data_IF_227604627149
#
_entry.id   IF_227604627149
#
_cell.length_a   1.000
_cell.length_b   1.000
_cell.length_c   1.000
_cell.angle_alpha   90.00
_cell.angle_beta   90.00
_cell.angle_gamma   90.00
#
_symmetry.space_group_name_H-M   'P 1'
#
loop_
_entity.id
_entity.type
_entity.pdbx_description
1 polymer ?
#
# COMPACT_ATOMS: atom_id res chain seq x y z
N UNK A 1 7.14 -23.20 -2.83
CA UNK A 1 8.29 -23.02 -3.95
C UNK A 1 7.64 -21.46 -3.62
N UNK A 2 9.24 -20.54 -3.48
CA UNK A 2 9.19 -19.09 -3.64
C UNK A 2 9.01 -18.40 -5.22
N UNK A 3 8.25 -17.34 -5.15
CA UNK A 3 8.66 -17.00 -6.44
C UNK A 3 8.27 -15.38 -6.06
N UNK A 4 9.43 -14.65 -6.91
CA UNK A 4 9.64 -13.08 -7.08
C UNK A 4 9.08 -12.36 -8.69
N UNK A 5 8.46 -11.07 -8.26
CA UNK A 5 8.00 -10.11 -9.23
C UNK A 5 9.33 -9.11 -8.74
N UNK A 6 9.56 -8.56 -9.56
CA UNK A 6 10.23 -7.19 -10.06
C UNK A 6 9.70 -6.42 -10.78
N UNK A 7 9.61 -5.43 -10.55
CA UNK A 7 9.30 -3.93 -11.19
C UNK A 7 9.94 -2.44 -10.70
N UNK A 8 10.98 -1.90 -12.37
CA UNK A 8 10.94 -0.62 -11.90
C UNK A 8 10.29 0.63 -12.06
N UNK A 9 9.67 1.52 -11.66
CA UNK A 9 9.10 2.63 -11.81
C UNK A 9 9.70 4.35 -11.53
N UNK A 10 10.08 5.12 -12.25
CA UNK A 10 10.51 6.08 -11.78
C UNK A 10 8.88 7.37 -11.58
N UNK A 11 8.97 8.07 -10.44
CA UNK A 11 8.10 9.76 -10.59
C UNK A 11 8.74 10.63 -10.37
N UNK A 12 7.98 11.30 -11.19
CA UNK A 12 9.05 12.72 -11.40
C UNK A 12 8.68 13.96 -10.59
N UNK A 13 9.11 13.44 -9.31
CA UNK A 13 8.80 14.06 -7.89
C UNK A 13 9.69 14.52 -7.65
N UNK A 14 10.09 14.68 -6.36
CA UNK A 14 11.29 14.81 -5.78
C UNK A 14 11.37 13.93 -4.54
N UNK A 15 12.54 12.99 -4.25
CA UNK A 15 12.32 12.14 -3.12
C UNK A 15 11.49 12.85 -1.73
N UNK A 16 11.11 13.67 -1.11
CA UNK A 16 11.09 14.60 -0.31
C UNK A 16 9.23 14.38 -0.41
N UNK A 17 8.74 14.44 -1.58
CA UNK A 17 7.82 14.59 -2.00
C UNK A 17 6.89 13.33 -2.25
N UNK A 18 7.91 12.50 -2.73
CA UNK A 18 7.43 10.85 -2.81
C UNK A 18 6.98 10.78 -1.64
N UNK A 19 8.12 10.73 -0.44
CA UNK A 19 8.15 10.35 0.58
C UNK A 19 7.04 10.85 1.77
N UNK A 20 6.47 11.76 1.66
CA UNK A 20 5.58 12.68 2.29
C UNK A 20 4.43 11.81 1.80
N UNK A 21 4.13 11.83 0.42
CA UNK A 21 3.09 11.38 -0.19
C UNK A 21 3.00 9.54 -0.42
N UNK A 22 3.68 8.92 0.00
CA UNK A 22 3.57 7.44 0.48
C UNK A 22 2.84 7.48 2.06
N UNK A 23 3.01 8.52 3.00
CA UNK A 23 2.50 8.25 4.16
C UNK A 23 1.16 8.55 4.45
N UNK A 24 0.78 9.91 2.99
CA UNK A 24 -0.66 10.05 2.29
C UNK A 24 -1.29 9.47 1.73
N UNK A 25 -0.62 8.16 1.44
CA UNK A 25 -1.19 7.74 0.02
C UNK A 25 -2.73 7.01 0.65
N UNK A 26 -3.26 6.79 1.25
CA UNK A 26 -4.65 6.57 1.76
C UNK A 26 -5.19 7.85 2.44
N UNK A 27 -6.95 7.96 2.16
CA UNK A 27 -7.25 7.32 1.19
C UNK A 27 -7.54 7.74 -0.18
N UNK A 28 -7.60 7.01 -1.12
CA UNK A 28 -7.63 7.29 -2.89
C UNK A 28 -8.20 6.40 -3.51
N UNK A 29 -8.68 6.77 -4.72
CA UNK A 29 -9.60 5.82 -5.67
C UNK A 29 -9.02 4.81 -6.27
N UNK A 30 -7.64 4.48 -6.10
CA UNK A 30 -7.45 3.08 -6.62
C UNK A 30 -6.81 1.81 -5.41
N UNK A 31 -7.48 2.61 -4.14
CA UNK A 31 -7.30 1.93 -3.02
C UNK A 31 -8.46 1.88 -1.99
N UNK A 32 -9.72 1.30 -2.73
CA UNK A 32 -10.75 1.69 -2.15
C UNK A 32 -11.21 0.14 -0.90
N UNK A 33 -9.96 -0.41 -1.01
CA UNK A 33 -9.73 -1.74 -0.22
C UNK A 33 -9.37 -1.47 0.68
N UNK A 34 -8.26 -0.72 0.93
CA UNK A 34 -7.57 -0.33 2.37
C UNK A 34 -8.63 0.36 3.37
N UNK A 35 -9.26 0.07 4.61
CA UNK A 35 -10.28 0.63 5.40
C UNK A 35 -9.69 1.34 6.65
N UNK A 36 -8.53 0.88 7.19
CA UNK A 36 -7.92 1.63 7.77
C UNK A 36 -6.13 1.88 7.57
N UNK A 37 -5.34 2.67 8.00
CA UNK A 37 -3.89 2.60 8.45
C UNK A 37 -3.33 3.65 9.30
N UNK A 38 -3.22 2.77 10.14
CA UNK A 38 -2.54 3.47 12.10
C UNK A 38 -1.24 3.25 11.78
N UNK A 39 -0.96 4.11 12.40
CA UNK A 39 0.67 4.56 12.62
C UNK A 39 0.80 3.61 14.05
N UNK A 40 1.39 2.45 14.66
CA UNK A 40 1.83 1.81 15.69
C UNK A 40 2.80 2.50 16.36
N UNK A 41 4.30 2.21 16.01
CA UNK A 41 5.48 3.49 16.49
C UNK A 41 5.53 3.93 15.49
N UNK A 42 6.47 4.99 16.10
CA UNK A 42 7.61 6.01 14.87
C UNK A 42 8.41 6.55 15.79
N UNK A 43 10.16 5.77 15.54
CA UNK A 43 11.25 6.41 15.89
C UNK A 43 12.01 7.44 15.31
N UNK A 44 12.56 8.45 15.54
CA UNK A 44 13.66 9.30 14.85
C UNK A 44 14.93 8.72 15.55
N UNK A 45 16.17 8.08 15.20
CA UNK A 45 17.14 8.22 15.80
C UNK A 45 18.24 9.34 15.18
N UNK A 46 18.44 10.14 15.69
CA UNK A 46 19.29 11.51 15.45
C UNK A 46 21.16 10.81 15.16
N UNK A 47 21.46 10.00 15.78
CA UNK A 47 22.80 9.65 15.61
C UNK A 47 22.98 9.28 13.65
N UNK A 48 22.13 7.97 13.15
CA UNK A 48 22.05 7.63 12.09
C UNK A 48 20.93 8.36 11.42
N UNK A 49 20.30 9.64 11.54
CA UNK A 49 19.73 10.33 10.84
C UNK A 49 18.58 9.09 10.36
N UNK A 50 17.56 8.73 10.95
CA UNK A 50 16.98 7.49 10.38
C UNK A 50 15.78 7.81 11.38
N UNK A 51 14.49 7.63 10.11
CA UNK A 51 12.64 7.69 10.68
C UNK A 51 12.22 6.18 10.47
N UNK A 52 12.45 5.53 11.57
CA UNK A 52 11.17 4.15 11.68
C UNK A 52 9.96 4.63 11.94
N UNK A 53 9.30 3.50 10.64
CA UNK A 53 7.71 3.90 10.90
C UNK A 53 7.26 2.43 10.75
N UNK A 54 6.21 1.92 11.74
CA UNK A 54 5.21 0.94 12.10
C UNK A 54 3.92 1.27 11.42
N UNK A 55 3.32 0.98 10.75
CA UNK A 55 2.04 0.89 10.86
C UNK A 55 1.27 -0.10 10.62
N UNK A 56 -0.15 -0.73 11.04
CA UNK A 56 -1.30 -1.43 10.06
C UNK A 56 -1.97 -1.14 9.26
N UNK A 57 -2.39 -1.80 8.50
CA UNK A 57 -3.35 -1.87 7.66
C UNK A 57 -4.28 -2.99 7.58
N UNK A 58 -5.42 -2.10 7.89
CA UNK A 58 -7.02 -3.19 7.45
C UNK A 58 -7.43 -3.13 6.15
N UNK A 59 -6.71 -4.31 5.57
CA UNK A 59 -8.06 -4.34 3.95
C UNK A 59 -9.37 -5.15 3.94
N UNK A 60 -9.74 -4.80 2.72
CA UNK A 60 -10.52 -5.49 2.32
C UNK A 60 -10.41 -6.69 1.25
N UNK A 61 -10.30 -7.92 1.59
CA UNK A 61 -10.00 -8.52 0.75
C UNK A 61 -11.62 -10.01 0.82
N UNK A 62 -11.45 -10.50 -0.87
CA UNK A 62 -11.74 -11.86 -1.36
C UNK A 62 -10.82 -12.89 -1.72
N UNK A 63 -10.73 -14.24 -0.84
CA UNK A 63 -9.86 -15.20 -1.50
C UNK A 63 -10.19 -15.48 -2.95
N UNK A 64 -9.20 -15.87 -3.95
CA UNK A 64 -9.37 -16.74 -4.89
C UNK A 64 -10.32 -17.47 -5.17
N UNK A 65 -10.87 -17.64 -6.28
CA UNK A 65 -12.42 -18.20 -6.59
C UNK A 65 -11.78 -19.72 -6.05
N UNK A 66 -10.26 -20.65 -6.55
CA UNK A 66 -9.62 -21.59 -6.01
C UNK A 66 -9.55 -22.11 -4.96
N UNK A 67 -10.20 -20.93 -4.14
CA UNK A 67 -9.27 -21.25 -2.48
C UNK A 67 -10.95 -21.04 -1.88
N UNK A 68 -11.59 -20.06 -1.96
CA UNK A 68 -12.76 -19.44 -1.73
C UNK A 68 -14.01 -21.13 -1.36
N UNK A 69 -13.66 -22.35 -2.01
CA UNK A 69 -14.38 -23.30 -1.58
C UNK A 69 -14.12 -24.31 -0.40
N UNK A 70 -12.60 -23.72 -0.27
CA UNK A 70 -12.24 -24.73 0.85
C UNK A 70 -12.02 -24.12 2.75
N UNK A 71 -11.48 -22.89 2.42
CA UNK A 71 -11.29 -21.80 3.63
C UNK A 71 -12.54 -20.76 4.09
N UNK A 72 -12.88 -20.87 4.85
CA UNK A 72 -13.68 -19.65 5.11
C UNK A 72 -13.60 -18.58 4.86
N UNK A 73 -14.82 -17.74 4.19
CA UNK A 73 -14.95 -16.74 4.26
C UNK A 73 -14.37 -15.29 4.68
N UNK A 74 -12.74 -15.07 4.39
CA UNK A 74 -12.09 -14.04 4.70
C UNK A 74 -12.85 -13.10 4.14
N UNK A 75 -13.09 -11.76 4.89
CA UNK A 75 -13.87 -10.34 4.53
C UNK A 75 -13.04 -9.42 4.26
N UNK A 76 -11.95 -9.36 5.60
CA UNK A 76 -10.90 -8.58 5.90
C UNK A 76 -9.38 -8.63 6.18
N UNK A 77 -8.81 -8.32 6.20
CA UNK A 77 -6.84 -9.25 6.35
C UNK A 77 -6.10 -8.29 6.85
N UNK A 78 -5.38 -7.90 7.87
CA UNK A 78 -4.56 -7.09 8.29
C UNK A 78 -2.79 -6.98 7.46
N UNK A 79 -2.25 -5.90 7.51
CA UNK A 79 -1.25 -5.92 6.95
C UNK A 79 -0.02 -4.99 7.46
N UNK A 80 0.76 -5.36 8.16
CA UNK A 80 1.98 -5.00 8.63
C UNK A 80 2.96 -4.32 7.89
N UNK A 81 2.73 -2.83 7.66
CA UNK A 81 3.70 -1.86 6.79
C UNK A 81 4.88 -1.71 7.89
N UNK A 82 6.35 -1.52 7.26
CA UNK A 82 7.55 -0.84 8.35
C UNK A 82 8.14 -0.31 7.13
N UNK A 83 8.28 0.89 7.12
CA UNK A 83 9.43 1.77 6.32
C UNK A 83 10.51 2.51 7.20
N UNK A 84 11.53 2.41 6.46
CA UNK A 84 12.67 3.29 7.31
C UNK A 84 13.19 4.11 5.69
N UNK A 85 13.67 5.41 6.37
CA UNK A 85 14.07 6.58 5.82
C UNK A 85 15.28 7.00 6.54
N UNK A 86 16.09 7.33 5.86
CA UNK A 86 17.65 7.34 5.70
C UNK A 86 17.94 8.42 5.24
N UNK A 87 18.14 9.18 6.02
CA UNK A 87 18.39 11.13 5.35
C UNK A 87 19.55 11.01 4.95
N UNK A 88 21.09 10.69 5.36
CA UNK A 88 21.79 10.69 4.70
C UNK A 88 21.94 9.71 3.20
N UNK A 89 21.68 8.45 3.55
CA UNK A 89 21.52 8.35 2.01
C UNK A 89 20.70 8.50 0.97
N UNK A 90 19.76 9.46 1.57
CA UNK A 90 18.64 9.92 0.96
C UNK A 90 17.66 8.66 0.19
N UNK A 91 16.91 7.57 1.01
CA UNK A 91 17.06 6.43 0.26
C UNK A 91 15.70 6.40 1.60
N UNK A 92 14.66 5.44 1.26
CA UNK A 92 13.26 4.85 2.13
C UNK A 92 12.88 3.58 1.53
N UNK A 93 13.09 2.69 2.59
CA UNK A 93 12.99 1.31 1.96
C UNK A 93 11.46 1.24 2.94
N UNK A 94 11.12 0.45 2.33
CA UNK A 94 9.46 -0.19 2.87
C UNK A 94 9.05 -1.20 3.12
N UNK A 95 8.68 -2.33 3.49
CA UNK A 95 8.23 -3.75 3.83
C UNK A 95 6.68 -3.81 4.03
N UNK A 96 6.15 -4.48 3.38
CA UNK A 96 4.83 -4.81 3.57
C UNK A 96 4.47 -6.26 3.63
N UNK A 97 3.96 -7.08 4.84
CA UNK A 97 3.28 -8.34 4.63
C UNK A 97 2.23 -8.49 5.23
N UNK A 98 1.60 -9.33 5.14
CA UNK A 98 0.44 -10.09 5.41
C UNK A 98 0.62 -10.51 7.24
N UNK A 99 -0.25 -10.37 7.80
CA UNK A 99 -0.01 -10.72 9.57
C UNK A 99 -0.91 -12.37 9.70
N UNK A 100 -2.13 -12.48 8.71
CA UNK A 100 -2.71 -13.54 8.71
C UNK A 100 -2.89 -14.57 7.35
N UNK A 101 -3.03 -15.69 7.75
CA UNK A 101 -3.26 -16.62 6.68
C UNK A 101 -1.86 -17.17 5.93
N UNK A 102 -0.56 -16.98 6.75
CA UNK A 102 0.54 -17.46 6.82
C UNK A 102 0.90 -18.32 5.57
N UNK A 103 0.27 -19.51 6.91
CA UNK A 103 0.22 -20.92 6.25
C UNK A 103 -0.42 -20.90 5.13
N UNK A 104 -1.12 -20.50 4.21
CA UNK A 104 -1.82 -20.75 2.85
C UNK A 104 -0.64 -19.94 1.89
N UNK A 105 -0.94 -18.41 2.50
CA UNK A 105 0.42 -17.66 1.15
C UNK A 105 0.88 -16.56 2.27
N UNK A 106 2.23 -16.67 1.76
CA UNK A 106 3.15 -15.47 2.43
C UNK A 106 3.06 -14.74 1.33
N UNK A 107 2.64 -13.30 1.85
CA UNK A 107 2.69 -12.01 0.58
C UNK A 107 4.21 -11.03 1.40
N UNK A 108 5.37 -10.97 0.96
CA UNK A 108 6.73 -9.52 1.40
C UNK A 108 6.83 -8.66 0.44
N UNK A 109 5.66 -7.70 0.43
CA UNK A 109 6.52 -6.58 -0.55
C UNK A 109 7.48 -5.53 0.67
N UNK A 110 8.53 -6.02 -0.90
CA UNK A 110 9.75 -4.85 -0.43
C UNK A 110 10.07 -3.40 -1.51
N UNK A 111 9.95 -2.73 -1.02
CA UNK A 111 10.34 -1.69 -1.86
C UNK A 111 11.30 -0.49 -1.77
N UNK A 112 12.31 -0.15 -2.28
CA UNK A 112 13.25 1.18 -1.92
C UNK A 112 12.91 2.50 -3.24
N UNK A 113 12.69 3.46 -2.39
CA UNK A 113 12.64 4.88 -3.15
C UNK A 113 14.23 5.28 -3.39
N UNK A 114 14.71 6.04 -4.23
CA UNK A 114 16.11 6.47 -4.04
C UNK A 114 15.65 8.04 -5.21
N UNK A 115 16.29 9.22 -5.37
CA UNK A 115 16.32 9.97 -5.81
C UNK A 115 17.32 9.26 -7.08
N UNK A 116 16.55 9.95 -8.35
CA UNK A 116 17.36 10.03 -9.36
C UNK A 116 18.23 11.48 -9.85
N UNK A 117 19.11 11.46 -10.08
CA UNK A 117 19.96 13.00 -11.07
C UNK A 117 18.88 12.86 -12.19
N UNK A 118 18.32 14.54 -12.45
CA UNK A 118 17.72 14.90 -13.49
C UNK A 118 18.36 14.69 -14.71
N UNK A 119 17.50 14.35 -15.34
CA UNK A 119 18.39 13.78 -16.68
C UNK A 119 19.46 15.06 -17.50
N UNK A 120 20.81 14.85 -17.51
CA UNK A 120 21.35 16.15 -18.06
C UNK A 120 20.35 16.73 -19.33
N UNK A 121 20.32 17.68 -19.39
CA UNK A 121 19.64 18.33 -20.28
C UNK A 121 20.93 18.79 -20.91
N UNK A 122 21.09 18.10 -22.34
CA UNK A 122 22.08 18.49 -23.33
C UNK A 122 21.69 20.19 -23.55
N UNK A 123 21.88 20.89 -23.01
CA UNK A 123 21.52 22.19 -23.19
C UNK A 123 22.23 23.11 -23.24
N UNK A 124 22.96 23.96 -24.12
CA UNK A 124 23.94 24.90 -24.10
C UNK A 124 24.05 25.53 -22.89
N UNK A 125 25.57 25.81 -22.98
CA UNK A 125 26.18 26.82 -21.60
C UNK A 125 25.87 28.18 -22.05
N UNK A 126 24.54 29.01 -21.28
CA UNK A 126 24.64 30.45 -20.58
C UNK A 126 23.63 30.62 -19.86
N UNK A 127 23.34 29.25 -18.66
CA UNK A 127 22.31 29.87 -17.61
C UNK A 127 22.94 29.78 -16.26
N UNK A 128 22.75 31.35 -16.07
CA UNK A 128 23.59 32.03 -14.44
C UNK A 128 23.75 31.25 -13.13
N UNK A 129 24.24 30.75 -12.74
CA UNK A 129 24.53 29.58 -11.44
C UNK A 129 23.86 29.90 -10.10
N UNK A 130 23.45 31.44 -10.14
CA UNK A 130 23.28 32.41 -9.03
C UNK A 130 21.81 32.21 -8.43
N UNK A 131 20.95 32.66 -10.18
CA UNK A 131 19.54 32.36 -10.08
C UNK A 131 18.62 31.37 -8.64
N UNK A 132 19.01 29.63 -9.17
CA UNK A 132 18.59 28.93 -8.70
C UNK A 132 18.43 28.61 -6.89
N UNK A 133 18.60 29.64 -6.20
CA UNK A 133 17.89 29.71 -4.53
C UNK A 133 16.46 28.45 -4.03
N UNK A 134 15.86 28.02 -5.18
CA UNK A 134 14.69 27.24 -4.94
C UNK A 134 15.31 26.08 -5.77
N UNK A 135 15.92 25.14 -5.67
CA UNK A 135 16.85 23.80 -6.38
C UNK A 135 15.50 22.87 -6.46
N UNK A 136 14.36 22.93 -6.96
CA UNK A 136 13.53 21.86 -7.70
C UNK A 136 13.87 22.12 -9.07
N UNK A 137 15.25 21.92 -9.41
CA UNK A 137 15.78 20.76 -10.37
C UNK A 137 14.66 19.62 -10.52
N UNK A 138 14.26 19.10 -11.94
CA UNK A 138 13.78 17.93 -12.11
C UNK A 138 13.89 16.78 -11.64
N UNK A 139 13.63 16.53 -9.98
CA UNK A 139 14.23 16.01 -9.73
C UNK A 139 13.43 14.56 -9.72
N UNK A 140 14.05 13.62 -10.07
CA UNK A 140 13.39 12.10 -10.75
C UNK A 140 13.32 11.35 -9.04
N UNK A 141 12.34 10.29 -8.77
CA UNK A 141 12.53 9.35 -7.57
C UNK A 141 12.57 8.24 -8.58
N UNK A 142 13.22 7.18 -8.31
CA UNK A 142 13.14 5.53 -9.04
C UNK A 142 12.39 5.12 -7.43
N UNK A 143 11.27 4.18 -7.83
CA UNK A 143 10.95 2.92 -6.91
C UNK A 143 11.39 1.64 -7.36
N UNK A 144 11.84 0.66 -7.12
CA UNK A 144 12.17 -0.66 -6.76
C UNK A 144 11.32 -1.45 -5.98
N UNK A 145 10.23 -2.48 -6.80
CA UNK A 145 9.25 -3.07 -5.95
C UNK A 145 9.48 -4.28 -6.22
N UNK A 146 10.27 -5.40 -5.42
CA UNK A 146 10.22 -7.03 -5.36
C UNK A 146 9.26 -7.58 -4.29
N UNK A 147 8.47 -8.35 -5.03
CA UNK A 147 7.55 -9.10 -3.86
C UNK A 147 7.63 -10.20 -3.93
N UNK A 148 7.52 -11.28 -2.99
CA UNK A 148 8.33 -12.65 -2.90
C UNK A 148 6.71 -13.20 -2.09
N UNK A 149 6.15 -14.42 -2.61
CA UNK A 149 5.08 -14.63 -2.25
C UNK A 149 6.00 -16.24 -2.28
N UNK A 150 4.99 -16.77 -1.25
CA UNK A 150 5.23 -18.46 -0.83
C UNK A 150 3.87 -18.85 -0.40
N UNK A 151 3.79 -19.63 -1.03
CA UNK A 151 2.34 -21.11 -0.61
C UNK A 151 2.97 -21.74 -0.16
N UNK A 152 2.29 -21.69 1.42
CA UNK A 152 2.66 -23.33 2.09
C UNK A 152 1.68 -24.05 2.25
N UNK A 153 0.52 -24.05 1.47
CA UNK A 153 -0.68 -25.35 0.88
C UNK A 153 -0.26 -26.57 0.98
N UNK A 154 0.13 -27.56 1.68
CA UNK A 154 0.72 -28.84 1.55
C UNK A 154 1.71 -28.83 2.27
N UNK A 155 2.32 -28.17 3.12
CA UNK A 155 3.21 -28.37 4.13
C UNK A 155 2.80 -27.80 5.66
N UNK A 156 1.85 -28.04 6.01
CA UNK A 156 1.86 -27.64 7.11
C UNK A 156 0.51 -28.74 7.87
N UNK A 157 1.13 -29.33 8.24
CA UNK A 157 0.20 -30.15 10.04
C UNK A 157 -0.19 -29.15 10.37
N UNK A 158 -1.47 -29.61 10.94
CA UNK A 158 -2.51 -29.00 11.92
C UNK A 158 -3.22 -27.34 12.10
N UNK A 159 -3.87 -27.50 10.48
CA UNK A 159 -5.38 -27.25 11.09
C UNK A 159 -6.11 -28.53 10.77
N UNK A 160 -6.92 -28.83 12.17
CA UNK A 160 -7.44 -30.07 11.59
C UNK A 160 -8.88 -30.05 10.60
N UNK A 161 -9.70 -28.52 10.22
CA UNK A 161 -10.70 -28.54 9.43
C UNK A 161 -10.37 -28.57 7.98
N UNK A 162 -9.22 -27.97 8.25
CA UNK A 162 -8.62 -27.70 6.44
C UNK A 162 -8.08 -28.43 5.59
N UNK A 163 -7.33 -29.56 6.43
CA UNK A 163 -6.36 -30.56 5.93
C UNK A 163 -7.17 -31.83 4.92
N UNK A 164 -8.72 -31.82 6.14
CA UNK A 164 -9.33 -33.04 5.06
C UNK A 164 -9.97 -32.79 3.70
N UNK A 165 -10.41 -31.28 3.25
CA UNK A 165 -10.49 -30.52 2.67
C UNK A 165 -10.06 -30.83 0.97
N UNK A 166 -8.98 -30.66 1.23
CA UNK A 166 -7.58 -30.37 0.82
C UNK A 166 -6.90 -31.59 -0.06
N UNK A 167 -7.23 -32.67 1.19
CA UNK A 167 -6.44 -33.72 0.35
C UNK A 167 -6.98 -34.88 -0.54
N UNK A 168 -8.44 -34.43 -1.16
CA UNK A 168 -9.39 -35.21 -1.90
C UNK A 168 -8.99 -34.25 -3.06
N UNK A 169 -9.09 -33.39 -3.76
CA UNK A 169 -8.43 -32.78 -4.98
C UNK A 169 -6.78 -32.69 -5.39
N UNK A 170 -5.74 -33.30 -4.70
CA UNK A 170 -4.15 -33.13 -5.00
C UNK A 170 -3.65 -31.30 -5.12
N UNK A 171 -3.25 -31.46 -3.76
CA UNK A 171 -2.66 -30.33 -3.51
C UNK A 171 -1.75 -29.23 -4.12
N UNK A 172 -1.44 -30.01 -5.42
CA UNK A 172 -0.71 -28.95 -6.66
C UNK A 172 -1.08 -28.34 -7.29
N UNK A 173 -2.73 -28.66 -7.49
CA UNK A 173 -4.11 -28.12 -8.66
C UNK A 173 -4.09 -26.56 -7.96
N UNK A 174 -4.50 -26.60 -6.67
CA UNK A 174 -4.91 -26.00 -5.76
C UNK A 174 -3.62 -24.69 -5.08
N UNK A 175 -2.34 -25.12 -5.54
CA UNK A 175 -1.20 -24.46 -5.17
C UNK A 175 -1.32 -23.55 -6.51
N UNK A 176 -1.11 -23.90 -7.49
CA UNK A 176 -0.93 -23.47 -8.98
C UNK A 176 -1.97 -22.25 -9.03
N UNK A 177 -3.00 -22.24 -8.87
CA UNK A 177 -4.28 -21.64 -9.08
C UNK A 177 -4.14 -20.47 -7.83
N UNK A 178 -3.40 -20.65 -6.80
CA UNK A 178 -3.16 -19.57 -5.59
C UNK A 178 -2.09 -18.77 -6.26
N UNK A 179 -0.90 -19.66 -6.77
CA UNK A 179 0.23 -18.55 -7.30
C UNK A 179 -0.08 -17.72 -8.58
N UNK A 180 -0.81 -18.41 -9.13
CA UNK A 180 -1.46 -17.46 -10.38
C UNK A 180 -2.08 -15.96 -10.28
N UNK A 181 -2.98 -16.29 -9.25
CA UNK A 181 -4.19 -15.61 -8.20
C UNK A 181 -3.38 -14.73 -7.64
N UNK A 182 -1.99 -14.89 -7.18
CA UNK A 182 -1.65 -13.96 -6.40
C UNK A 182 -0.78 -13.22 -6.89
N UNK A 183 0.08 -13.43 -8.71
CA UNK A 183 0.66 -13.02 -9.59
C UNK A 183 -0.33 -11.87 -9.92
N UNK A 184 -1.37 -12.07 -10.44
CA UNK A 184 -2.40 -11.31 -10.86
C UNK A 184 -2.76 -10.37 -10.30
N UNK A 185 -2.90 -10.56 -8.92
CA UNK A 185 -3.49 -9.28 -8.12
C UNK A 185 -1.92 -8.60 -7.43
N UNK A 186 -1.15 -8.69 -7.71
CA UNK A 186 -0.02 -8.63 -7.85
C UNK A 186 0.54 -7.23 -8.69
N UNK A 187 -0.02 -7.67 -9.52
CA UNK A 187 0.34 -6.78 -11.34
C UNK A 187 -0.39 -5.55 -10.66
N UNK A 188 -1.72 -6.24 -10.31
CA UNK A 188 -2.73 -4.84 -10.31
C UNK A 188 -2.45 -4.06 -8.88
N UNK A 189 -2.09 -4.29 -7.97
CA UNK A 189 -1.69 -4.07 -6.72
C UNK A 189 -0.66 -2.93 -6.79
N UNK A 190 0.46 -3.07 -7.52
CA UNK A 190 1.74 -2.32 -8.45
C UNK A 190 1.15 -0.97 -9.20
N UNK A 191 -0.05 -1.26 -9.87
CA UNK A 191 -0.11 -0.49 -10.49
C UNK A 191 -1.23 0.68 -9.70
N UNK A 192 -2.08 0.13 -9.11
CA UNK A 192 -3.10 0.60 -8.37
C UNK A 192 -2.39 1.52 -7.23
N UNK A 193 -1.07 1.06 -7.02
CA UNK A 193 -0.10 2.24 -5.81
C UNK A 193 0.06 3.31 -6.29
N UNK A 194 1.54 2.95 -7.89
CA UNK A 194 1.32 4.06 -8.87
C UNK A 194 0.50 5.41 -8.87
N UNK A 195 -0.52 4.80 -9.38
CA UNK A 195 -1.69 5.76 -9.81
C UNK A 195 -2.17 6.33 -8.42
N UNK A 196 -2.60 6.02 -7.27
CA UNK A 196 -2.69 6.00 -6.26
C UNK A 196 -1.85 7.44 -5.41
N UNK A 197 -0.75 6.93 -6.20
CA UNK A 197 0.29 7.85 -5.55
C UNK A 197 0.68 8.93 -6.24
N UNK A 198 0.00 9.17 -7.78
CA UNK A 198 0.19 10.12 -8.40
C UNK A 198 -0.77 11.39 -8.12
N UNK A 199 -2.23 10.54 -7.60
CA UNK A 199 -3.14 11.57 -7.27
C UNK A 199 -2.66 12.42 -5.96
N UNK A 200 -1.94 12.03 -5.15
CA UNK A 200 -1.52 12.49 -3.97
C UNK A 200 -0.49 13.54 -4.46
N UNK A 201 0.80 13.28 -5.29
CA UNK A 201 1.44 13.83 -5.52
C UNK A 201 1.27 15.10 -6.17
N UNK A 202 0.33 14.94 -6.99
CA UNK A 202 -0.71 15.99 -7.92
C UNK A 202 -1.38 17.24 -6.88
N UNK A 203 -1.94 16.74 -6.24
CA UNK A 203 -2.69 17.12 -5.05
C UNK A 203 -1.77 18.06 -4.23
N UNK A 204 -0.19 17.90 -3.71
CA UNK A 204 0.54 18.71 -3.13
C UNK A 204 1.29 19.49 -3.84
N UNK A 205 1.33 19.52 -5.61
CA UNK A 205 1.63 19.90 -6.14
C UNK A 205 0.98 21.75 -6.75
N UNK A 206 -0.24 20.99 -6.82
CA UNK A 206 -1.07 22.00 -6.93
C UNK A 206 -1.50 22.67 -5.80
N UNK A 207 -1.90 22.41 -4.58
CA UNK A 207 -2.93 23.06 -3.92
C UNK A 207 -1.57 23.22 -2.38
N UNK A 208 -0.50 22.74 -2.25
CA UNK A 208 0.66 22.55 -1.01
C UNK A 208 -0.18 21.08 -0.24
N UNK A 209 1.14 21.06 0.90
CA UNK A 209 1.06 20.20 1.99
C UNK A 209 -0.15 20.33 2.79
N UNK A 210 -0.55 21.58 3.35
CA UNK A 210 -1.45 21.64 4.16
C UNK A 210 -2.92 22.12 3.21
N UNK A 211 -2.69 22.61 2.82
CA UNK A 211 -4.57 22.28 1.79
C UNK A 211 -5.07 21.33 1.06
N UNK A 212 -3.95 20.14 1.14
CA UNK A 212 -4.21 19.07 0.97
C UNK A 212 -4.77 17.87 1.75
N UNK A 213 -4.13 18.22 2.91
CA UNK A 213 -4.61 17.60 4.47
C UNK A 213 -5.95 17.95 4.89
N UNK A 214 -6.23 19.30 4.83
CA UNK A 214 -7.64 20.02 5.02
C UNK A 214 -8.87 19.05 4.31
N UNK A 215 -8.36 19.51 3.12
CA UNK A 215 -9.55 18.81 2.08
C UNK A 215 -9.50 16.94 2.15
N UNK A 216 -8.49 16.43 2.47
CA UNK A 216 -8.78 15.51 2.96
C UNK A 216 -9.26 14.87 4.02
N UNK A 217 -9.09 15.51 5.41
CA UNK A 217 -9.97 15.31 6.33
C UNK A 217 -11.38 15.88 6.25
N UNK A 218 -11.79 16.52 5.59
CA UNK A 218 -13.33 17.14 5.21
C UNK A 218 -13.51 15.75 4.99
N UNK A 219 -13.27 15.28 3.72
CA UNK A 219 -13.99 14.04 3.13
C UNK A 219 -14.09 13.08 3.80
N UNK A 220 -12.75 13.00 4.40
CA UNK A 220 -13.61 11.87 5.46
C UNK A 220 -14.61 12.05 6.58
N UNK A 221 -14.80 13.38 6.75
CA UNK A 221 -15.88 13.76 8.18
C UNK A 221 -17.00 13.74 7.37
N UNK A 222 -17.15 14.49 5.78
CA UNK A 222 -18.60 14.27 5.06
C UNK A 222 -18.46 12.40 5.17
N UNK A 223 -17.84 11.43 4.20
CA UNK A 223 -17.66 10.21 4.12
C UNK A 223 -18.28 9.74 5.66
N UNK A 224 -17.89 10.06 7.04
CA UNK A 224 -17.98 9.24 8.28
C UNK A 224 -19.66 9.40 8.72
N UNK A 225 -20.06 11.01 7.97
CA UNK A 225 -21.26 11.69 8.18
C UNK A 225 -22.50 11.24 7.10
N UNK A 226 -22.13 10.91 6.29
CA UNK A 226 -23.09 9.84 5.36
C UNK A 226 -23.40 8.76 5.88
N UNK A 227 -22.32 7.86 6.50
CA UNK A 227 -22.59 6.79 7.06
C UNK A 227 -23.01 6.50 8.11
N UNK A 228 -23.22 7.82 8.72
CA UNK A 228 -23.64 7.90 10.14
C UNK A 228 -25.40 8.19 9.93
N UNK A 229 -25.67 9.11 8.99
CA UNK A 229 -27.12 9.57 8.62
C UNK A 229 -27.76 8.04 7.93
N UNK A 230 -26.98 7.84 7.24
CA UNK A 230 -27.43 5.91 6.90
C UNK A 230 -28.22 4.98 7.79
N UNK A 231 -27.51 5.20 9.34
CA UNK A 231 -27.94 4.43 10.39
C UNK A 231 -29.35 5.67 10.94
N UNK A 232 -29.63 6.42 10.80
CA UNK A 232 -30.60 7.24 11.35
C UNK A 232 -32.23 7.30 10.59
N UNK A 233 -31.80 6.67 9.57
CA UNK A 233 -33.02 6.08 8.51
C UNK A 233 -33.55 4.62 9.25
N UNK A 234 -32.67 4.10 9.65
CA UNK A 234 -32.88 2.71 10.62
C UNK A 234 -33.36 2.69 11.83
N UNK A 235 -32.96 3.91 12.73
CA UNK A 235 -33.56 4.29 14.00
C UNK A 235 -34.95 4.98 13.96
N UNK A 236 -34.89 6.04 12.70
CA UNK A 236 -36.11 6.80 12.83
C UNK A 236 -37.26 5.77 12.05
N UNK A 237 -37.40 4.91 11.44
CA UNK A 237 -38.45 4.05 10.90
C UNK A 237 -39.39 3.08 12.18
N UNK A 238 -38.97 3.03 13.27
CA UNK A 238 -39.44 2.37 14.21
C UNK A 238 -40.32 3.07 15.22
N UNK A 239 -40.54 4.48 14.98
CA UNK A 239 -40.85 5.76 16.30
C UNK A 239 -42.55 5.94 15.29
N UNK A 240 -42.82 5.23 14.60
CA UNK A 240 -44.26 5.26 14.30
C UNK A 240 -45.19 4.45 14.18
N UNK A 241 -45.36 3.05 14.93
CA UNK A 241 -45.87 2.52 14.96
C UNK A 241 -46.15 2.18 16.54
N UNK A 242 -46.43 2.78 17.16
CA UNK A 242 -46.94 3.23 18.80
C UNK A 242 -48.12 4.35 19.05
N UNK A 243 -48.94 4.50 18.40
CA UNK A 243 -50.24 5.26 18.65
C UNK A 243 -51.41 4.61 18.14
#
# INVERSE_FOLDING_TARGET
>A
MVKFFDNVFSYEYPFSAVTLAYYLRYPNPYSTHVLSADTLSRDFDPVNQTLTTTRLLLKRGKLPSSVTRFLPKIKESYILEKSVVDLKKMEMRTETRNLEWEGVLSVVESQTYTPLPAPIAHGTANDDPLRNGTGLADDHTSVRTVVRFESRLGGVQKAEGIASRVASWGTGGVQRGIEAAAYQRMKENVQRSKEGLKIVLHGLREKGVIATMVERRERKVKEMRERATGWGGIWGRNKVEAE
#
